data_IF_095658060365
#
_entry.id   IF_095658060365
#
_cell.length_a   1.000
_cell.length_b   1.000
_cell.length_c   1.000
_cell.angle_alpha   90.00
_cell.angle_beta   90.00
_cell.angle_gamma   90.00
#
_symmetry.space_group_name_H-M   'P 1'
#
loop_
_entity.id
_entity.type
_entity.pdbx_description
1 polymer ?
2 polymer ?
3 polymer ?
4 non-polymer ?
5 water ?
#
loop_
_entity_poly.entity_id
_entity_poly.type
_entity_poly.pdbx_seq_one_letter_code
_entity_poly.pdbx_strand_id
1 'polydeoxyribonucleotide' '(DA)(DG)(DG)(DA)(DC)(DC)(DOC)' ?
2 'polydeoxyribonucleotide' '(DT)(DC)(DT)(MA7)(DG)(DG)(DG)(DT)(DC)(DC)(DT)' ?
#
# COMPACT_ATOMS: atom_id res chain seq x y z
N UNK C 26 6.15 5.97 -26.16
CA UNK C 26 5.33 6.99 -25.51
C UNK C 26 5.59 7.03 -24.01
N UNK C 27 6.30 8.07 -23.57
CA UNK C 27 6.68 8.21 -22.17
C UNK C 27 5.53 8.70 -21.32
N UNK C 28 5.54 8.33 -20.05
CA UNK C 28 4.48 8.68 -19.12
C UNK C 28 5.04 9.56 -18.01
N UNK C 29 4.13 10.19 -17.28
CA UNK C 29 4.47 10.89 -16.05
C UNK C 29 3.56 10.30 -14.97
N UNK C 30 4.17 9.60 -14.03
CA UNK C 30 3.48 8.86 -12.97
C UNK C 30 3.86 9.49 -11.65
N UNK C 31 2.89 9.65 -10.75
CA UNK C 31 3.18 10.08 -9.39
C UNK C 31 2.80 8.95 -8.43
N UNK C 32 3.69 8.68 -7.47
CA UNK C 32 3.42 7.80 -6.35
C UNK C 32 3.26 8.66 -5.11
N UNK C 33 2.10 8.56 -4.45
CA UNK C 33 1.79 9.32 -3.25
C UNK C 33 1.80 8.36 -2.07
N UNK C 34 2.55 8.71 -1.04
CA UNK C 34 2.87 7.81 0.05
C UNK C 34 2.67 8.54 1.37
N UNK C 35 1.58 8.23 2.07
CA UNK C 35 1.25 8.94 3.32
C UNK C 35 2.28 8.59 4.40
N UNK C 36 2.69 9.60 5.15
CA UNK C 36 3.58 9.39 6.29
C UNK C 36 2.85 8.69 7.43
N UNK C 37 3.52 7.71 8.05
CA UNK C 37 3.03 6.95 9.20
C UNK C 37 1.50 7.05 9.33
N UNK C 38 0.80 6.42 8.40
CA UNK C 38 -0.60 6.75 8.14
C UNK C 38 -1.48 6.56 9.37
N UNK C 39 -1.47 5.36 9.96
CA UNK C 39 -2.35 5.14 11.12
C UNK C 39 -2.05 6.13 12.23
N UNK C 40 -0.76 6.42 12.48
CA UNK C 40 -0.41 7.37 13.52
C UNK C 40 -0.98 8.75 13.23
N UNK C 41 -0.89 9.19 11.98
CA UNK C 41 -1.49 10.46 11.58
C UNK C 41 -2.97 10.51 11.90
N UNK C 42 -3.70 9.46 11.53
CA UNK C 42 -5.12 9.40 11.85
C UNK C 42 -5.32 9.52 13.35
N UNK C 43 -4.56 8.76 14.13
CA UNK C 43 -4.76 8.76 15.59
C UNK C 43 -4.40 10.11 16.19
N UNK C 44 -3.36 10.75 15.67
CA UNK C 44 -2.99 12.07 16.18
C UNK C 44 -4.04 13.13 15.84
N UNK C 45 -4.71 12.97 14.70
CA UNK C 45 -5.80 13.89 14.37
C UNK C 45 -7.00 13.66 15.29
N UNK C 46 -7.24 12.41 15.66
CA UNK C 46 -8.40 12.11 16.51
C UNK C 46 -8.18 12.61 17.93
N UNK C 47 -6.95 12.53 18.43
CA UNK C 47 -6.61 13.00 19.78
C UNK C 47 -5.38 13.88 19.70
N UNK C 48 -5.55 15.18 19.45
CA UNK C 48 -4.40 16.08 19.36
C UNK C 48 -3.47 16.02 20.55
N UNK C 49 -3.95 15.52 21.70
CA UNK C 49 -3.09 15.40 22.87
C UNK C 49 -1.89 14.51 22.59
N UNK C 50 -1.97 13.63 21.59
CA UNK C 50 -0.87 12.75 21.21
C UNK C 50 0.08 13.40 20.21
N UNK C 51 -0.24 14.60 19.73
CA UNK C 51 0.48 15.16 18.59
C UNK C 51 1.96 15.39 18.88
N UNK C 52 2.29 15.76 20.12
CA UNK C 52 3.67 16.07 20.48
C UNK C 52 4.37 14.94 21.23
N UNK C 53 3.65 13.87 21.58
CA UNK C 53 4.27 12.75 22.29
C UNK C 53 4.62 11.64 21.31
N UNK C 54 5.62 10.82 21.64
CA UNK C 54 5.93 9.66 20.79
C UNK C 54 4.75 8.70 20.77
N UNK C 55 4.36 8.28 19.57
CA UNK C 55 3.13 7.52 19.41
C UNK C 55 3.37 6.25 18.61
N UNK C 56 2.79 5.16 19.09
CA UNK C 56 2.80 3.91 18.36
C UNK C 56 1.40 3.34 18.30
N UNK C 57 1.04 2.82 17.13
CA UNK C 57 -0.26 2.19 16.93
C UNK C 57 -0.08 0.69 17.10
N UNK C 58 -0.83 0.12 18.04
CA UNK C 58 -0.63 -1.26 18.48
C UNK C 58 -1.71 -2.16 17.91
N UNK C 59 -1.30 -3.32 17.42
CA UNK C 59 -2.22 -4.39 17.04
C UNK C 59 -1.70 -5.65 17.69
N UNK C 60 -2.47 -6.21 18.63
CA UNK C 60 -2.06 -7.37 19.42
C UNK C 60 -0.77 -7.00 20.15
N UNK C 61 0.33 -7.73 19.95
CA UNK C 61 1.59 -7.49 20.63
C UNK C 61 2.55 -6.66 19.80
N UNK C 62 2.07 -6.00 18.76
CA UNK C 62 2.94 -5.43 17.73
C UNK C 62 2.71 -3.93 17.61
N UNK C 63 3.80 -3.19 17.42
CA UNK C 63 3.72 -1.77 17.07
C UNK C 63 3.76 -1.73 15.54
N UNK C 64 2.58 -1.62 14.93
CA UNK C 64 2.49 -1.68 13.47
C UNK C 64 3.05 -0.42 12.84
N UNK C 65 2.85 0.74 13.47
CA UNK C 65 3.48 1.95 12.99
C UNK C 65 3.60 2.92 14.15
N UNK C 66 4.36 4.00 13.93
CA UNK C 66 4.60 5.00 14.97
C UNK C 66 4.90 6.33 14.32
N UNK C 67 4.62 7.42 15.03
CA UNK C 67 4.94 8.73 14.48
C UNK C 67 6.46 8.96 14.55
N UNK C 68 6.91 10.07 13.94
CA UNK C 68 8.34 10.27 13.80
C UNK C 68 9.00 10.62 15.14
N UNK C 69 8.25 11.22 16.07
CA UNK C 69 8.78 11.42 17.40
C UNK C 69 9.22 10.11 18.03
N UNK C 70 8.45 9.04 17.83
CA UNK C 70 8.84 7.74 18.34
C UNK C 70 9.96 7.13 17.52
N UNK C 71 10.01 7.40 16.21
CA UNK C 71 11.09 6.86 15.40
C UNK C 71 12.43 7.49 15.78
N UNK C 72 12.42 8.78 16.15
CA UNK C 72 13.63 9.39 16.70
C UNK C 72 14.18 8.56 17.85
N UNK C 73 13.31 8.12 18.75
CA UNK C 73 13.71 7.40 19.95
C UNK C 73 13.98 5.92 19.69
N UNK C 74 14.11 5.51 18.44
CA UNK C 74 14.48 4.14 18.11
C UNK C 74 13.34 3.19 17.81
N UNK C 75 12.09 3.63 17.89
CA UNK C 75 10.96 2.74 17.63
C UNK C 75 10.85 2.49 16.12
N UNK C 76 10.60 1.23 15.76
CA UNK C 76 10.54 0.82 14.36
C UNK C 76 9.20 0.15 14.08
N UNK C 77 8.77 0.21 12.82
CA UNK C 77 7.54 -0.45 12.41
C UNK C 77 7.65 -1.95 12.65
N UNK C 78 6.56 -2.54 13.15
CA UNK C 78 6.48 -4.00 13.34
C UNK C 78 7.44 -4.47 14.42
N UNK C 79 7.79 -3.59 15.34
CA UNK C 79 8.58 -3.93 16.52
C UNK C 79 7.64 -4.32 17.64
N UNK C 80 7.90 -5.45 18.28
CA UNK C 80 7.01 -5.95 19.32
C UNK C 80 6.94 -4.95 20.48
N UNK C 81 5.81 -4.96 21.19
CA UNK C 81 5.52 -3.92 22.16
C UNK C 81 6.57 -3.86 23.26
N UNK C 82 7.00 -5.02 23.76
CA UNK C 82 7.99 -5.04 24.83
C UNK C 82 9.29 -4.38 24.38
N UNK C 83 9.83 -4.82 23.25
CA UNK C 83 11.03 -4.17 22.70
C UNK C 83 10.81 -2.67 22.52
N UNK C 84 9.59 -2.27 22.14
CA UNK C 84 9.33 -0.85 21.91
C UNK C 84 9.25 -0.08 23.23
N UNK C 85 8.62 -0.66 24.24
CA UNK C 85 8.55 0.01 25.54
C UNK C 85 9.92 0.06 26.21
N UNK C 86 10.74 -0.98 26.02
CA UNK C 86 12.09 -1.00 26.54
C UNK C 86 13.04 -0.10 25.74
N UNK C 87 12.55 0.50 24.67
CA UNK C 87 13.29 1.53 23.94
C UNK C 87 12.71 2.92 24.13
N UNK C 88 11.42 3.02 24.42
CA UNK C 88 10.76 4.31 24.67
C UNK C 88 9.73 4.06 25.76
N UNK C 89 10.15 4.07 27.03
CA UNK C 89 9.21 3.77 28.12
C UNK C 89 8.05 4.75 28.19
N UNK C 90 8.24 5.98 27.73
CA UNK C 90 7.17 6.97 27.64
C UNK C 90 6.33 6.82 26.38
N UNK C 91 6.58 5.77 25.59
CA UNK C 91 5.83 5.55 24.36
C UNK C 91 4.35 5.43 24.65
N UNK C 92 3.56 6.28 24.01
CA UNK C 92 2.10 6.21 24.08
C UNK C 92 1.61 5.19 23.06
N UNK C 93 0.72 4.29 23.49
CA UNK C 93 0.20 3.22 22.65
C UNK C 93 -1.30 3.39 22.47
N UNK C 94 -1.75 3.31 21.22
CA UNK C 94 -3.16 3.36 20.88
C UNK C 94 -3.51 2.10 20.09
N UNK C 95 -4.72 1.60 20.27
CA UNK C 95 -5.08 0.34 19.63
C UNK C 95 -5.54 0.61 18.20
N UNK C 96 -4.93 -0.10 17.26
CA UNK C 96 -5.26 0.08 15.85
C UNK C 96 -5.84 -1.16 15.22
N UNK C 97 -6.40 -2.07 16.03
CA UNK C 97 -6.93 -3.32 15.48
C UNK C 97 -8.19 -3.08 14.65
N UNK C 98 -8.98 -2.08 15.01
CA UNK C 98 -10.15 -1.70 14.22
C UNK C 98 -9.71 -0.73 13.13
N UNK C 99 -9.81 -1.17 11.87
CA UNK C 99 -9.30 -0.39 10.74
C UNK C 99 -10.32 0.61 10.17
N UNK C 100 -11.51 0.72 10.77
CA UNK C 100 -12.58 1.48 10.15
C UNK C 100 -12.16 2.92 9.83
N UNK C 101 -11.59 3.61 10.80
CA UNK C 101 -11.19 5.01 10.61
C UNK C 101 -10.08 5.12 9.56
N UNK C 102 -9.11 4.20 9.59
CA UNK C 102 -8.03 4.25 8.61
C UNK C 102 -8.58 4.03 7.21
N UNK C 103 -9.47 3.04 7.06
CA UNK C 103 -10.06 2.77 5.76
C UNK C 103 -10.82 3.99 5.24
N UNK C 104 -11.60 4.64 6.10
CA UNK C 104 -12.35 5.83 5.67
C UNK C 104 -11.42 6.94 5.20
N UNK C 105 -10.38 7.25 5.99
CA UNK C 105 -9.47 8.30 5.56
C UNK C 105 -8.72 7.89 4.30
N UNK C 106 -8.39 6.60 4.18
CA UNK C 106 -7.69 6.11 2.99
C UNK C 106 -8.49 6.40 1.74
N UNK C 107 -9.81 6.17 1.76
CA UNK C 107 -10.58 6.43 0.57
C UNK C 107 -10.80 7.91 0.34
N UNK C 108 -10.83 8.72 1.40
CA UNK C 108 -10.85 10.16 1.17
C UNK C 108 -9.61 10.62 0.42
N UNK C 109 -8.44 10.07 0.76
CA UNK C 109 -7.24 10.42 0.00
C UNK C 109 -7.39 10.03 -1.46
N UNK C 110 -7.75 8.76 -1.71
CA UNK C 110 -7.88 8.29 -3.09
C UNK C 110 -8.88 9.13 -3.88
N UNK C 111 -10.03 9.45 -3.27
CA UNK C 111 -11.02 10.27 -3.98
C UNK C 111 -10.49 11.66 -4.29
N UNK C 112 -9.73 12.25 -3.37
CA UNK C 112 -9.17 13.55 -3.65
C UNK C 112 -8.21 13.48 -4.84
N UNK C 113 -7.39 12.44 -4.90
CA UNK C 113 -6.47 12.31 -6.03
C UNK C 113 -7.23 12.07 -7.33
N UNK C 114 -8.33 11.32 -7.27
CA UNK C 114 -9.15 11.07 -8.44
C UNK C 114 -9.72 12.35 -9.03
N UNK C 115 -9.86 13.39 -8.21
CA UNK C 115 -10.32 14.68 -8.72
C UNK C 115 -9.27 15.30 -9.64
N UNK C 116 -7.99 15.11 -9.32
CA UNK C 116 -6.92 15.57 -10.20
C UNK C 116 -6.96 14.82 -11.52
N UNK C 117 -6.85 13.50 -11.46
CA UNK C 117 -6.90 12.67 -12.64
C UNK C 117 -7.58 11.37 -12.25
N UNK C 118 -8.46 10.85 -13.10
CA UNK C 118 -9.32 9.74 -12.67
C UNK C 118 -8.61 8.39 -12.54
N UNK C 119 -7.44 8.21 -13.15
CA UNK C 119 -6.75 6.92 -13.16
C UNK C 119 -5.88 6.87 -11.91
N UNK C 120 -6.44 6.34 -10.81
CA UNK C 120 -5.73 6.26 -9.54
C UNK C 120 -5.73 4.82 -9.07
N UNK C 121 -4.54 4.28 -8.80
CA UNK C 121 -4.37 2.91 -8.35
C UNK C 121 -3.96 2.91 -6.88
N UNK C 122 -4.73 2.22 -6.04
CA UNK C 122 -4.40 2.09 -4.64
C UNK C 122 -3.42 0.94 -4.44
N UNK C 123 -2.45 1.14 -3.55
CA UNK C 123 -1.55 0.07 -3.14
C UNK C 123 -1.62 0.06 -1.61
N UNK C 124 -2.40 -0.86 -1.06
CA UNK C 124 -2.64 -0.81 0.38
C UNK C 124 -3.49 0.39 0.74
N UNK C 125 -3.49 0.71 2.02
CA UNK C 125 -4.29 1.83 2.52
C UNK C 125 -3.60 3.17 2.41
N UNK C 126 -2.27 3.20 2.25
CA UNK C 126 -1.58 4.49 2.37
C UNK C 126 -0.75 4.89 1.16
N UNK C 127 -0.86 4.19 0.03
CA UNK C 127 -0.16 4.56 -1.19
C UNK C 127 -1.12 4.62 -2.38
N UNK C 128 -0.90 5.59 -3.26
CA UNK C 128 -1.64 5.72 -4.51
C UNK C 128 -0.67 6.03 -5.64
N UNK C 129 -0.92 5.46 -6.82
CA UNK C 129 -0.31 5.89 -8.07
C UNK C 129 -1.31 6.68 -8.89
N UNK C 130 -0.84 7.74 -9.55
CA UNK C 130 -1.67 8.51 -10.45
C UNK C 130 -0.93 8.70 -11.76
N UNK C 131 -1.60 8.40 -12.87
CA UNK C 131 -1.02 8.64 -14.20
C UNK C 131 -1.32 10.08 -14.58
N UNK C 132 -0.30 10.94 -14.55
CA UNK C 132 -0.45 12.36 -14.84
C UNK C 132 -0.19 12.72 -16.30
N UNK C 133 0.04 11.73 -17.16
CA UNK C 133 0.49 11.98 -18.52
C UNK C 133 -0.43 12.94 -19.26
N UNK C 134 -1.72 12.62 -19.33
CA UNK C 134 -2.65 13.47 -20.07
C UNK C 134 -2.75 14.85 -19.44
N UNK C 135 -2.80 14.89 -18.10
CA UNK C 135 -2.84 16.16 -17.38
C UNK C 135 -1.62 17.02 -17.69
N UNK C 136 -0.43 16.41 -17.72
CA UNK C 136 0.79 17.17 -18.00
C UNK C 136 0.73 17.76 -19.40
N UNK C 137 0.34 16.95 -20.39
CA UNK C 137 0.28 17.43 -21.76
C UNK C 137 -0.75 18.54 -21.91
N UNK C 138 -1.86 18.46 -21.17
CA UNK C 138 -2.85 19.53 -21.23
C UNK C 138 -2.27 20.83 -20.70
N UNK C 139 -1.53 20.78 -19.60
CA UNK C 139 -0.94 22.00 -19.07
C UNK C 139 0.11 22.57 -20.01
N UNK C 140 0.91 21.70 -20.65
CA UNK C 140 1.92 22.22 -21.56
C UNK C 140 1.28 22.91 -22.77
N UNK C 141 0.23 22.33 -23.32
CA UNK C 141 -0.47 22.96 -24.45
C UNK C 141 -0.88 24.39 -24.11
N UNK C 142 -1.20 24.66 -22.84
CA UNK C 142 -1.71 25.97 -22.46
C UNK C 142 -0.60 27.00 -22.24
N UNK C 143 0.66 26.59 -22.23
CA UNK C 143 1.75 27.50 -21.94
C UNK C 143 2.21 28.23 -23.20
N UNK C 144 2.65 29.48 -23.00
CA UNK C 144 3.25 30.25 -24.07
C UNK C 144 4.75 29.95 -24.17
N UNK C 145 5.34 30.34 -25.30
CA UNK C 145 6.75 30.05 -25.54
C UNK C 145 7.61 30.62 -24.41
N UNK C 146 7.48 31.92 -24.14
CA UNK C 146 8.21 32.50 -23.02
C UNK C 146 7.83 31.85 -21.70
N UNK C 147 6.57 31.40 -21.58
CA UNK C 147 6.15 30.73 -20.35
C UNK C 147 6.91 29.43 -20.14
N UNK C 148 7.30 28.75 -21.22
CA UNK C 148 7.95 27.45 -21.09
C UNK C 148 9.32 27.57 -20.43
N UNK C 149 10.04 28.66 -20.71
CA UNK C 149 11.38 28.83 -20.16
C UNK C 149 11.37 29.09 -18.66
N UNK C 150 10.22 29.39 -18.07
CA UNK C 150 10.12 29.65 -16.64
C UNK C 150 9.60 28.46 -15.85
N UNK C 151 9.37 27.32 -16.51
CA UNK C 151 8.95 26.12 -15.79
C UNK C 151 9.98 25.79 -14.72
N UNK C 152 9.49 25.54 -13.50
CA UNK C 152 10.35 25.29 -12.35
C UNK C 152 9.93 24.00 -11.67
N UNK C 153 10.87 23.38 -10.97
CA UNK C 153 10.59 22.16 -10.23
C UNK C 153 10.03 22.51 -8.87
N UNK C 154 9.14 21.66 -8.37
CA UNK C 154 8.65 21.75 -7.00
C UNK C 154 9.21 20.57 -6.22
N UNK C 155 9.90 20.86 -5.12
CA UNK C 155 10.55 19.84 -4.32
C UNK C 155 11.92 19.43 -4.84
N UNK C 156 12.36 18.25 -4.41
CA UNK C 156 13.72 17.77 -4.69
C UNK C 156 13.86 17.17 -6.09
N UNK C 157 15.04 17.34 -6.68
CA UNK C 157 15.45 16.61 -7.89
C UNK C 157 16.38 15.49 -7.44
N UNK C 158 16.03 14.25 -7.81
CA UNK C 158 16.84 13.13 -7.33
C UNK C 158 18.30 13.28 -7.77
N UNK C 159 19.21 13.01 -6.83
CA UNK C 159 20.66 13.08 -7.06
C UNK C 159 21.11 14.48 -7.46
N UNK C 160 20.31 15.51 -7.16
CA UNK C 160 20.67 16.88 -7.49
C UNK C 160 20.99 17.06 -8.97
N UNK C 161 20.32 16.32 -9.83
CA UNK C 161 20.66 16.33 -11.25
C UNK C 161 20.26 17.65 -11.90
N UNK C 162 21.10 18.09 -12.85
CA UNK C 162 20.84 19.34 -13.55
C UNK C 162 19.63 19.22 -14.46
N UNK C 163 18.78 20.22 -14.42
CA UNK C 163 17.60 20.27 -15.28
C UNK C 163 17.98 20.87 -16.61
N UNK C 164 17.49 20.28 -17.69
CA UNK C 164 17.66 20.84 -19.03
C UNK C 164 16.29 21.25 -19.55
N UNK C 165 16.00 22.55 -19.47
CA UNK C 165 14.70 23.06 -19.88
C UNK C 165 14.42 22.85 -21.36
N UNK C 166 15.43 22.52 -22.17
CA UNK C 166 15.17 22.19 -23.56
C UNK C 166 14.82 20.73 -23.76
N UNK C 167 14.93 19.91 -22.72
CA UNK C 167 14.61 18.49 -22.81
C UNK C 167 13.13 18.32 -22.49
N UNK C 168 12.36 17.82 -23.47
CA UNK C 168 10.91 17.73 -23.28
C UNK C 168 10.55 16.76 -22.18
N UNK C 169 11.37 15.73 -21.94
CA UNK C 169 11.13 14.81 -20.84
C UNK C 169 11.29 15.51 -19.50
N UNK C 170 12.30 16.38 -19.39
CA UNK C 170 12.51 17.14 -18.16
C UNK C 170 11.35 18.08 -17.90
N UNK C 171 10.89 18.79 -18.93
CA UNK C 171 9.76 19.71 -18.77
C UNK C 171 8.52 18.97 -18.28
N UNK C 172 8.24 17.81 -18.86
CA UNK C 172 7.04 17.07 -18.48
C UNK C 172 7.13 16.59 -17.04
N UNK C 173 8.30 16.13 -16.61
CA UNK C 173 8.48 15.67 -15.24
C UNK C 173 8.43 16.82 -14.25
N UNK C 174 8.93 18.01 -14.61
CA UNK C 174 8.80 19.16 -13.72
C UNK C 174 7.35 19.58 -13.55
N UNK C 175 6.57 19.56 -14.65
CA UNK C 175 5.14 19.81 -14.52
C UNK C 175 4.50 18.74 -13.64
N UNK C 176 4.95 17.49 -13.79
CA UNK C 176 4.50 16.45 -12.87
C UNK C 176 4.78 16.81 -11.43
N UNK C 177 5.98 17.34 -11.15
CA UNK C 177 6.33 17.74 -9.79
C UNK C 177 5.43 18.86 -9.30
N UNK C 178 5.00 19.76 -10.19
CA UNK C 178 4.08 20.82 -9.76
C UNK C 178 2.71 20.26 -9.41
N UNK C 179 2.19 19.34 -10.23
CA UNK C 179 0.91 18.71 -9.92
C UNK C 179 1.01 17.94 -8.61
N UNK C 180 2.15 17.30 -8.39
CA UNK C 180 2.34 16.52 -7.16
C UNK C 180 2.33 17.41 -5.93
N UNK C 181 2.91 18.61 -6.03
CA UNK C 181 2.86 19.53 -4.91
C UNK C 181 1.45 20.03 -4.66
N UNK C 182 0.67 20.26 -5.73
CA UNK C 182 -0.74 20.62 -5.58
C UNK C 182 -1.51 19.51 -4.86
N UNK C 183 -1.29 18.26 -5.25
CA UNK C 183 -1.91 17.14 -4.55
C UNK C 183 -1.56 17.15 -3.07
N UNK C 184 -0.27 17.28 -2.74
CA UNK C 184 0.11 17.22 -1.34
C UNK C 184 -0.47 18.38 -0.55
N UNK C 185 -0.55 19.57 -1.18
CA UNK C 185 -1.15 20.72 -0.51
C UNK C 185 -2.65 20.54 -0.32
N UNK C 186 -3.33 19.94 -1.30
CA UNK C 186 -4.75 19.67 -1.15
C UNK C 186 -5.00 18.62 -0.07
N UNK C 187 -4.19 17.57 -0.04
CA UNK C 187 -4.32 16.56 1.00
C UNK C 187 -4.19 17.18 2.38
N UNK C 188 -3.20 18.07 2.55
CA UNK C 188 -3.02 18.69 3.86
C UNK C 188 -4.15 19.68 4.14
N UNK C 189 -4.48 20.55 3.18
CA UNK C 189 -5.50 21.56 3.43
C UNK C 189 -6.89 20.94 3.60
N UNK C 190 -7.22 19.93 2.82
CA UNK C 190 -8.57 19.38 2.84
C UNK C 190 -8.74 18.22 3.80
N UNK C 191 -7.68 17.45 4.03
CA UNK C 191 -7.79 16.26 4.88
C UNK C 191 -6.88 16.29 6.08
N UNK C 192 -5.96 17.25 6.19
CA UNK C 192 -5.07 17.30 7.35
C UNK C 192 -3.95 16.29 7.33
N UNK C 193 -3.66 15.66 6.20
CA UNK C 193 -2.67 14.60 6.11
C UNK C 193 -1.45 15.07 5.33
N UNK C 194 -0.28 14.64 5.79
CA UNK C 194 0.98 14.86 5.08
C UNK C 194 1.43 13.57 4.40
N UNK C 195 2.16 13.71 3.30
CA UNK C 195 2.69 12.53 2.64
C UNK C 195 3.85 12.92 1.75
N UNK C 196 4.55 11.91 1.27
CA UNK C 196 5.59 12.11 0.28
C UNK C 196 5.02 11.84 -1.11
N UNK C 197 5.72 12.37 -2.13
CA UNK C 197 5.38 12.03 -3.50
C UNK C 197 6.67 11.82 -4.29
N UNK C 198 6.59 10.94 -5.27
CA UNK C 198 7.67 10.72 -6.20
C UNK C 198 7.15 10.83 -7.61
N UNK C 199 7.85 11.54 -8.48
CA UNK C 199 7.43 11.70 -9.86
C UNK C 199 8.49 11.09 -10.75
N UNK C 200 8.06 10.21 -11.68
CA UNK C 200 8.98 9.49 -12.54
C UNK C 200 8.23 8.99 -13.77
N UNK C 201 8.92 8.26 -14.64
CA UNK C 201 8.33 7.86 -15.91
C UNK C 201 7.59 6.53 -15.84
N UNK C 202 7.65 5.81 -14.73
CA UNK C 202 6.84 4.60 -14.56
C UNK C 202 6.62 4.35 -13.07
N UNK C 203 5.80 3.32 -12.77
CA UNK C 203 5.38 3.08 -11.39
C UNK C 203 6.53 2.63 -10.50
N UNK C 204 7.35 1.71 -11.00
CA UNK C 204 8.51 1.27 -10.23
C UNK C 204 9.32 2.47 -9.76
N UNK C 205 9.72 3.33 -10.70
CA UNK C 205 10.62 4.43 -10.39
C UNK C 205 9.94 5.48 -9.52
N UNK C 206 8.67 5.77 -9.78
CA UNK C 206 7.94 6.72 -8.93
C UNK C 206 7.92 6.25 -7.48
N UNK C 207 7.70 4.94 -7.28
CA UNK C 207 7.64 4.42 -5.91
C UNK C 207 9.01 4.39 -5.27
N UNK C 208 10.05 4.07 -6.04
CA UNK C 208 11.39 4.12 -5.46
C UNK C 208 11.79 5.55 -5.12
N UNK C 209 11.45 6.51 -5.99
CA UNK C 209 11.95 7.86 -5.74
C UNK C 209 11.14 8.59 -4.67
N UNK C 210 9.88 8.20 -4.42
CA UNK C 210 9.05 8.96 -3.49
C UNK C 210 9.59 8.90 -2.06
N UNK C 211 10.28 7.83 -1.71
CA UNK C 211 10.83 7.69 -0.38
C UNK C 211 12.22 8.27 -0.17
N UNK C 212 12.81 8.93 -1.17
CA UNK C 212 14.18 9.41 -1.04
C UNK C 212 14.28 10.49 0.04
N UNK C 213 13.35 11.44 0.05
CA UNK C 213 13.28 12.46 1.11
C UNK C 213 11.99 12.27 1.89
N UNK C 214 12.13 11.97 3.18
CA UNK C 214 10.99 11.71 4.07
C UNK C 214 11.27 12.38 5.39
N UNK C 215 10.21 12.78 6.13
CA UNK C 215 8.80 12.70 5.76
C UNK C 215 8.32 13.97 5.08
N UNK C 216 7.11 13.91 4.50
CA UNK C 216 6.40 15.09 4.01
C UNK C 216 7.22 15.90 3.00
N UNK C 217 7.80 15.22 2.01
CA UNK C 217 8.58 15.87 0.97
C UNK C 217 8.36 15.13 -0.34
N UNK C 218 8.88 15.69 -1.43
CA UNK C 218 8.71 15.03 -2.72
C UNK C 218 9.99 15.13 -3.53
N UNK C 219 10.11 14.21 -4.48
CA UNK C 219 11.31 14.07 -5.32
C UNK C 219 10.89 13.71 -6.72
N UNK C 220 11.57 14.27 -7.72
CA UNK C 220 11.34 13.93 -9.11
C UNK C 220 12.59 13.25 -9.65
N UNK C 221 12.39 12.22 -10.45
CA UNK C 221 13.49 11.45 -11.05
C UNK C 221 13.60 11.85 -12.52
N UNK C 222 14.72 12.51 -12.88
CA UNK C 222 15.01 12.74 -14.29
C UNK C 222 15.64 11.49 -14.90
N UNK C 223 15.41 11.25 -16.19
CA UNK C 223 15.77 9.95 -16.77
C UNK C 223 17.24 9.60 -16.61
N UNK C 224 18.13 10.59 -16.65
CA UNK C 224 19.57 10.32 -16.59
C UNK C 224 19.99 9.71 -15.26
N UNK C 225 19.18 9.83 -14.21
CA UNK C 225 19.54 9.33 -12.89
C UNK C 225 18.89 7.99 -12.56
N UNK C 226 18.24 7.36 -13.55
CA UNK C 226 17.57 6.09 -13.29
C UNK C 226 18.54 5.03 -12.79
N UNK C 227 19.70 4.90 -13.44
CA UNK C 227 20.60 3.85 -12.99
C UNK C 227 21.16 4.16 -11.60
N UNK C 228 21.34 5.44 -11.29
CA UNK C 228 21.78 5.79 -9.94
C UNK C 228 20.73 5.37 -8.90
N UNK C 229 19.46 5.60 -9.19
CA UNK C 229 18.41 5.21 -8.23
C UNK C 229 18.38 3.70 -8.03
N UNK C 230 18.41 2.93 -9.12
CA UNK C 230 18.24 1.47 -9.00
C UNK C 230 19.46 0.85 -8.32
N UNK C 231 20.66 1.34 -8.62
CA UNK C 231 21.84 0.82 -7.94
C UNK C 231 21.99 1.34 -6.52
N UNK C 232 21.23 2.36 -6.13
CA UNK C 232 21.25 2.76 -4.73
C UNK C 232 20.65 1.69 -3.82
N UNK C 233 19.85 0.79 -4.35
CA UNK C 233 19.32 -0.29 -3.52
C UNK C 233 20.44 -1.20 -3.06
N UNK C 234 20.26 -1.81 -1.88
CA UNK C 234 21.28 -2.69 -1.34
C UNK C 234 20.93 -4.17 -1.39
N UNK C 235 19.65 -4.53 -1.53
CA UNK C 235 19.32 -5.90 -1.87
C UNK C 235 18.13 -5.94 -2.80
N UNK C 236 18.10 -7.01 -3.61
CA UNK C 236 17.09 -7.14 -4.64
C UNK C 236 15.69 -7.20 -4.04
N UNK C 237 15.59 -7.63 -2.77
CA UNK C 237 14.28 -7.64 -2.12
C UNK C 237 13.71 -6.24 -1.97
N UNK C 238 14.54 -5.21 -2.08
CA UNK C 238 14.03 -3.84 -2.02
C UNK C 238 13.30 -3.43 -3.28
N UNK C 239 13.37 -4.22 -4.34
CA UNK C 239 12.65 -3.94 -5.57
C UNK C 239 11.17 -4.29 -5.37
N UNK C 240 10.25 -3.34 -5.54
CA UNK C 240 8.83 -3.67 -5.44
C UNK C 240 8.45 -4.72 -6.49
N UNK C 241 7.82 -5.79 -6.03
CA UNK C 241 7.52 -6.94 -6.86
C UNK C 241 8.39 -8.14 -6.57
N UNK C 242 9.54 -7.96 -5.93
CA UNK C 242 10.42 -9.05 -5.55
C UNK C 242 10.17 -9.31 -4.07
N UNK C 243 9.41 -10.36 -3.78
CA UNK C 243 8.99 -10.67 -2.42
C UNK C 243 9.93 -11.64 -1.73
N UNK C 244 9.44 -12.18 -0.61
CA UNK C 244 10.27 -13.06 0.20
C UNK C 244 10.68 -14.31 -0.56
N UNK C 245 9.71 -15.01 -1.16
CA UNK C 245 10.02 -16.25 -1.86
C UNK C 245 10.96 -16.00 -3.02
N UNK C 246 10.70 -14.97 -3.82
CA UNK C 246 11.55 -14.70 -4.97
C UNK C 246 12.96 -14.31 -4.53
N UNK C 247 13.06 -13.45 -3.52
CA UNK C 247 14.38 -13.07 -3.02
C UNK C 247 15.14 -14.30 -2.56
N UNK C 248 14.53 -15.11 -1.70
CA UNK C 248 15.18 -16.33 -1.23
C UNK C 248 15.65 -17.19 -2.39
N UNK C 249 14.83 -17.29 -3.43
CA UNK C 249 15.23 -18.06 -4.62
C UNK C 249 16.41 -17.41 -5.32
N UNK C 250 16.35 -16.09 -5.51
CA UNK C 250 17.46 -15.40 -6.16
C UNK C 250 18.75 -15.57 -5.37
N UNK C 251 18.69 -15.40 -4.04
CA UNK C 251 19.89 -15.56 -3.22
C UNK C 251 20.45 -16.98 -3.34
N UNK C 252 19.58 -17.98 -3.54
CA UNK C 252 20.05 -19.34 -3.74
C UNK C 252 20.85 -19.48 -5.03
N UNK C 253 20.68 -18.57 -5.98
CA UNK C 253 21.41 -18.60 -7.23
C UNK C 253 22.63 -17.69 -7.23
N UNK C 254 22.99 -17.12 -6.08
CA UNK C 254 24.09 -16.18 -6.02
C UNK C 254 23.77 -14.77 -6.47
N UNK C 255 22.49 -14.42 -6.58
CA UNK C 255 22.05 -13.10 -7.02
C UNK C 255 21.70 -12.29 -5.77
N UNK C 256 22.45 -11.22 -5.51
CA UNK C 256 22.21 -10.44 -4.32
C UNK C 256 22.03 -8.95 -4.62
N UNK C 257 22.91 -8.37 -5.43
CA UNK C 257 22.80 -6.96 -5.76
C UNK C 257 21.88 -6.76 -6.96
N UNK C 258 21.46 -5.51 -7.17
CA UNK C 258 20.71 -5.18 -8.36
C UNK C 258 21.51 -5.54 -9.61
N UNK C 259 22.81 -5.22 -9.61
CA UNK C 259 23.63 -5.52 -10.78
C UNK C 259 23.76 -7.03 -11.03
N UNK C 260 23.81 -7.83 -9.96
CA UNK C 260 23.78 -9.29 -10.11
C UNK C 260 22.56 -9.71 -10.94
N UNK C 261 21.39 -9.18 -10.60
CA UNK C 261 20.17 -9.55 -11.32
C UNK C 261 20.19 -9.00 -12.73
N UNK C 262 20.70 -7.78 -12.92
CA UNK C 262 20.82 -7.22 -14.26
C UNK C 262 21.65 -8.12 -15.17
N UNK C 263 22.74 -8.68 -14.63
CA UNK C 263 23.72 -9.40 -15.44
C UNK C 263 23.51 -10.92 -15.43
N UNK C 264 22.60 -11.44 -14.62
CA UNK C 264 22.41 -12.88 -14.55
C UNK C 264 21.83 -13.40 -15.85
N UNK C 265 22.09 -14.67 -16.14
CA UNK C 265 21.71 -15.22 -17.44
C UNK C 265 20.20 -15.29 -17.57
N UNK C 266 19.62 -14.69 -18.60
CA UNK C 266 18.16 -14.75 -18.75
C UNK C 266 17.65 -16.17 -18.84
N UNK C 267 18.38 -17.03 -19.55
CA UNK C 267 17.93 -18.40 -19.78
C UNK C 267 17.82 -19.18 -18.48
N UNK C 268 18.83 -19.07 -17.60
CA UNK C 268 18.79 -19.77 -16.32
C UNK C 268 17.70 -19.21 -15.43
N UNK C 269 17.54 -17.88 -15.43
CA UNK C 269 16.53 -17.26 -14.58
C UNK C 269 15.14 -17.73 -14.97
N UNK C 270 14.85 -17.82 -16.27
CA UNK C 270 13.57 -18.34 -16.71
C UNK C 270 13.35 -19.76 -16.18
N UNK C 271 14.31 -20.65 -16.41
CA UNK C 271 14.14 -22.04 -16.02
C UNK C 271 13.87 -22.18 -14.52
N UNK C 272 14.52 -21.35 -13.72
CA UNK C 272 14.38 -21.48 -12.26
C UNK C 272 13.12 -20.81 -11.74
N UNK C 273 12.66 -19.72 -12.36
CA UNK C 273 11.54 -18.94 -11.86
C UNK C 273 10.32 -18.97 -12.77
N UNK C 274 10.40 -19.63 -13.92
CA UNK C 274 9.35 -19.50 -14.90
C UNK C 274 9.59 -18.25 -15.73
N UNK C 275 9.08 -18.23 -16.96
CA UNK C 275 9.42 -17.13 -17.86
C UNK C 275 8.71 -15.84 -17.44
N UNK C 276 7.50 -15.94 -16.87
CA UNK C 276 6.78 -14.73 -16.50
C UNK C 276 7.50 -13.97 -15.40
N UNK C 277 7.79 -14.64 -14.29
CA UNK C 277 8.48 -13.97 -13.18
C UNK C 277 9.87 -13.53 -13.61
N UNK C 278 10.57 -14.37 -14.37
CA UNK C 278 11.96 -14.08 -14.73
C UNK C 278 12.06 -12.82 -15.58
N UNK C 279 11.27 -12.74 -16.66
CA UNK C 279 11.39 -11.61 -17.57
C UNK C 279 10.94 -10.31 -16.90
N UNK C 280 9.92 -10.36 -16.05
CA UNK C 280 9.44 -9.12 -15.45
C UNK C 280 10.44 -8.57 -14.45
N UNK C 281 10.94 -9.43 -13.55
CA UNK C 281 11.81 -8.93 -12.49
C UNK C 281 13.18 -8.56 -13.04
N UNK C 282 13.60 -9.18 -14.15
CA UNK C 282 14.87 -8.75 -14.74
C UNK C 282 14.72 -7.36 -15.36
N UNK C 283 13.56 -7.06 -15.95
CA UNK C 283 13.29 -5.70 -16.40
C UNK C 283 13.29 -4.74 -15.23
N UNK C 284 12.63 -5.11 -14.13
CA UNK C 284 12.63 -4.26 -12.94
C UNK C 284 14.05 -3.93 -12.50
N UNK C 285 14.98 -4.89 -12.59
CA UNK C 285 16.35 -4.61 -12.16
C UNK C 285 17.00 -3.51 -12.99
N UNK C 286 16.54 -3.26 -14.22
CA UNK C 286 17.04 -2.16 -15.03
C UNK C 286 16.24 -0.87 -14.83
N UNK C 287 15.24 -0.87 -13.97
CA UNK C 287 14.35 0.27 -13.85
C UNK C 287 13.23 0.30 -14.86
N UNK C 288 13.03 -0.79 -15.61
CA UNK C 288 12.02 -0.86 -16.67
C UNK C 288 10.75 -1.48 -16.12
N UNK C 289 9.62 -0.84 -16.38
CA UNK C 289 8.34 -1.27 -15.82
C UNK C 289 7.25 -0.67 -16.70
N UNK C 290 6.71 -1.47 -17.61
CA UNK C 290 5.66 -1.02 -18.51
C UNK C 290 4.26 -1.16 -17.93
N UNK C 291 4.13 -1.56 -16.67
CA UNK C 291 2.81 -1.88 -16.13
C UNK C 291 1.96 -0.61 -16.06
N UNK C 292 0.70 -0.66 -16.49
CA UNK C 292 -0.14 0.53 -16.43
C UNK C 292 -0.64 0.80 -15.01
N UNK C 293 -0.94 2.07 -14.76
CA UNK C 293 -1.67 2.43 -13.57
C UNK C 293 -3.11 2.00 -13.75
N UNK C 294 -3.60 1.16 -12.85
CA UNK C 294 -4.95 0.59 -12.93
C UNK C 294 -5.88 1.41 -12.06
N UNK C 295 -7.05 1.76 -12.59
CA UNK C 295 -8.06 2.45 -11.80
C UNK C 295 -8.64 1.46 -10.79
N UNK C 296 -8.37 1.70 -9.50
CA UNK C 296 -8.75 0.72 -8.48
C UNK C 296 -10.27 0.70 -8.26
N UNK C 297 -10.91 1.86 -8.28
CA UNK C 297 -12.35 1.94 -8.07
C UNK C 297 -12.74 1.42 -6.70
N UNK C 298 -13.98 0.94 -6.58
CA UNK C 298 -14.43 0.38 -5.30
C UNK C 298 -13.74 -0.95 -5.00
N UNK C 299 -13.68 -1.34 -3.74
CA UNK C 299 -12.95 -2.57 -3.38
C UNK C 299 -13.58 -3.82 -3.95
N UNK C 300 -12.74 -4.83 -4.18
CA UNK C 300 -13.19 -6.12 -4.70
C UNK C 300 -13.64 -7.07 -3.61
N UNK C 301 -13.36 -6.75 -2.35
CA UNK C 301 -13.68 -7.63 -1.24
C UNK C 301 -13.72 -6.83 0.05
N UNK C 302 -14.46 -7.36 1.02
CA UNK C 302 -14.52 -6.85 2.39
C UNK C 302 -14.24 -8.02 3.32
N UNK C 303 -13.32 -7.85 4.26
CA UNK C 303 -13.07 -8.95 5.19
C UNK C 303 -12.73 -8.40 6.57
N UNK C 304 -12.78 -9.28 7.55
CA UNK C 304 -12.39 -8.98 8.92
C UNK C 304 -11.80 -10.24 9.52
N UNK C 305 -10.86 -10.06 10.44
CA UNK C 305 -10.19 -11.21 11.01
C UNK C 305 -9.79 -10.92 12.44
N UNK C 306 -9.33 -11.97 13.11
CA UNK C 306 -8.83 -11.86 14.47
C UNK C 306 -7.76 -12.92 14.65
N UNK C 307 -6.63 -12.53 15.23
CA UNK C 307 -5.60 -13.48 15.61
C UNK C 307 -5.64 -13.67 17.12
N UNK C 308 -5.18 -14.84 17.56
CA UNK C 308 -5.24 -15.20 18.96
C UNK C 308 -4.31 -16.38 19.15
N UNK C 309 -4.07 -16.74 20.41
CA UNK C 309 -3.29 -17.94 20.72
C UNK C 309 -4.28 -19.03 21.10
N UNK C 310 -4.48 -19.97 20.17
CA UNK C 310 -5.33 -21.14 20.38
C UNK C 310 -6.80 -20.77 20.59
N UNK C 311 -7.65 -21.25 19.68
CA UNK C 311 -9.10 -21.30 19.86
C UNK C 311 -9.53 -22.72 19.47
N UNK C 312 -9.27 -23.67 20.36
CA UNK C 312 -9.67 -25.05 20.12
C UNK C 312 -11.01 -25.39 20.76
N UNK C 313 -11.59 -24.47 21.53
CA UNK C 313 -13.00 -24.57 21.88
C UNK C 313 -13.80 -24.31 20.61
N UNK C 314 -13.83 -25.27 19.70
CA UNK C 314 -14.49 -25.09 18.42
C UNK C 314 -16.01 -24.99 18.58
N UNK C 315 -16.44 -24.50 19.74
CA UNK C 315 -17.75 -23.87 19.88
C UNK C 315 -17.63 -22.37 20.14
N UNK C 316 -16.47 -21.88 20.62
CA UNK C 316 -16.26 -20.44 20.67
C UNK C 316 -16.05 -19.86 19.29
N UNK C 317 -15.55 -20.68 18.35
CA UNK C 317 -15.37 -20.21 16.98
C UNK C 317 -16.64 -19.56 16.44
N UNK C 318 -17.79 -20.19 16.69
CA UNK C 318 -19.05 -19.59 16.26
C UNK C 318 -19.23 -18.20 16.87
N UNK C 319 -18.77 -18.02 18.12
CA UNK C 319 -18.83 -16.70 18.73
C UNK C 319 -17.89 -15.73 18.02
N UNK C 320 -16.63 -16.15 17.81
CA UNK C 320 -15.70 -15.30 17.07
C UNK C 320 -16.23 -15.01 15.67
N UNK C 321 -16.73 -16.03 14.98
CA UNK C 321 -17.27 -15.84 13.63
C UNK C 321 -18.51 -14.97 13.66
N UNK C 322 -19.35 -15.14 14.68
CA UNK C 322 -20.54 -14.30 14.79
C UNK C 322 -20.16 -12.83 14.98
N UNK C 323 -19.13 -12.57 15.78
CA UNK C 323 -18.69 -11.19 15.98
C UNK C 323 -18.12 -10.60 14.69
N UNK C 324 -17.19 -11.31 14.05
CA UNK C 324 -16.65 -10.87 12.77
C UNK C 324 -17.78 -10.61 11.78
N UNK C 325 -18.72 -11.55 11.69
CA UNK C 325 -19.83 -11.41 10.74
C UNK C 325 -20.67 -10.18 11.06
N UNK C 326 -20.90 -9.92 12.35
CA UNK C 326 -21.75 -8.78 12.74
C UNK C 326 -21.15 -7.47 12.25
N UNK C 327 -19.87 -7.24 12.55
CA UNK C 327 -19.23 -6.00 12.11
C UNK C 327 -19.20 -5.91 10.58
N UNK C 328 -18.94 -7.03 9.91
CA UNK C 328 -18.92 -7.03 8.44
C UNK C 328 -20.27 -6.63 7.88
N UNK C 329 -21.36 -7.13 8.48
CA UNK C 329 -22.69 -6.84 7.95
C UNK C 329 -22.96 -5.35 7.91
N UNK C 330 -22.45 -4.59 8.89
CA UNK C 330 -22.64 -3.14 8.86
C UNK C 330 -21.90 -2.53 7.66
N UNK C 331 -20.70 -3.02 7.37
CA UNK C 331 -19.92 -2.47 6.27
C UNK C 331 -20.56 -2.75 4.92
N UNK C 332 -21.14 -3.95 4.76
CA UNK C 332 -21.75 -4.31 3.49
C UNK C 332 -22.96 -3.43 3.20
N UNK C 333 -23.73 -3.09 4.24
CA UNK C 333 -24.87 -2.21 4.06
C UNK C 333 -24.45 -0.82 3.57
N UNK C 334 -23.35 -0.30 4.10
CA UNK C 334 -22.94 1.06 3.75
C UNK C 334 -22.44 1.14 2.30
N UNK C 335 -21.68 0.14 1.86
CA UNK C 335 -21.17 0.16 0.49
C UNK C 335 -22.30 0.17 -0.53
N UNK C 336 -23.44 -0.43 -0.21
CA UNK C 336 -24.57 -0.52 -1.11
C UNK C 336 -24.53 -1.70 -2.05
N UNK C 337 -23.34 -2.08 -2.51
CA UNK C 337 -23.16 -3.30 -3.27
C UNK C 337 -23.08 -4.49 -2.33
N UNK C 338 -23.46 -5.66 -2.82
CA UNK C 338 -23.52 -6.81 -1.94
C UNK C 338 -22.63 -7.93 -2.45
N UNK C 339 -22.08 -8.74 -1.54
CA UNK C 339 -21.21 -9.83 -1.98
C UNK C 339 -22.02 -11.03 -2.46
N UNK C 340 -21.48 -11.71 -3.47
CA UNK C 340 -22.07 -12.94 -3.97
C UNK C 340 -21.28 -14.17 -3.56
N UNK C 341 -20.26 -13.99 -2.72
CA UNK C 341 -19.46 -15.10 -2.24
C UNK C 341 -19.02 -14.80 -0.81
N UNK C 342 -19.04 -15.83 0.03
CA UNK C 342 -18.52 -15.73 1.39
C UNK C 342 -17.38 -16.73 1.53
N UNK C 343 -16.38 -16.35 2.31
CA UNK C 343 -15.21 -17.19 2.50
C UNK C 343 -14.80 -17.16 3.96
N UNK C 344 -14.38 -18.32 4.46
CA UNK C 344 -13.84 -18.47 5.80
C UNK C 344 -12.40 -18.93 5.68
N UNK C 345 -11.49 -18.22 6.35
CA UNK C 345 -10.08 -18.57 6.38
C UNK C 345 -9.72 -18.94 7.81
N UNK C 346 -8.82 -19.92 7.95
CA UNK C 346 -8.29 -20.34 9.24
C UNK C 346 -6.79 -20.47 9.13
N UNK C 347 -6.12 -20.32 10.27
CA UNK C 347 -4.70 -20.58 10.38
C UNK C 347 -4.48 -21.71 11.36
N UNK C 348 -3.59 -22.63 10.99
CA UNK C 348 -3.39 -23.84 11.78
C UNK C 348 -2.35 -23.62 12.88
N UNK C 349 -2.64 -24.18 14.06
CA UNK C 349 -1.74 -24.04 15.20
C UNK C 349 -0.37 -24.59 14.87
N UNK C 350 0.63 -23.71 14.90
CA UNK C 350 2.03 -24.08 14.67
C UNK C 350 2.18 -25.03 13.48
N UNK C 356 0.18 -21.35 4.77
CA UNK C 356 -0.08 -21.76 6.15
C UNK C 356 -1.55 -21.67 6.53
N UNK C 357 -2.35 -21.04 5.69
CA UNK C 357 -3.77 -20.86 5.93
C UNK C 357 -4.59 -21.86 5.09
N UNK C 358 -5.86 -21.98 5.44
CA UNK C 358 -6.82 -22.76 4.68
C UNK C 358 -8.11 -21.96 4.58
N UNK C 359 -8.84 -22.16 3.48
CA UNK C 359 -10.05 -21.39 3.23
C UNK C 359 -11.10 -22.25 2.56
N UNK C 360 -12.35 -21.95 2.86
CA UNK C 360 -13.51 -22.55 2.21
C UNK C 360 -14.46 -21.44 1.83
N UNK C 361 -14.88 -21.42 0.57
CA UNK C 361 -15.84 -20.44 0.10
C UNK C 361 -17.01 -21.15 -0.59
N UNK C 362 -18.10 -20.41 -0.73
CA UNK C 362 -19.26 -20.90 -1.46
C UNK C 362 -20.13 -19.70 -1.79
N UNK C 363 -20.98 -19.81 -2.81
CA UNK C 363 -21.87 -18.69 -3.13
C UNK C 363 -22.79 -18.40 -1.97
N UNK C 364 -23.26 -17.16 -1.91
CA UNK C 364 -24.24 -16.72 -0.92
C UNK C 364 -25.63 -16.91 -1.53
N UNK C 365 -26.52 -17.70 -0.90
CA UNK C 365 -27.84 -17.92 -1.49
C UNK C 365 -28.53 -16.60 -1.80
N UNK C 366 -29.16 -16.54 -2.98
CA UNK C 366 -29.64 -15.26 -3.50
C UNK C 366 -30.57 -14.56 -2.51
N UNK C 367 -31.49 -15.30 -1.89
CA UNK C 367 -32.42 -14.67 -0.95
C UNK C 367 -31.69 -14.12 0.26
N UNK C 368 -30.60 -14.77 0.68
CA UNK C 368 -29.82 -14.29 1.81
C UNK C 368 -29.19 -12.95 1.50
N UNK C 369 -29.05 -12.59 0.21
CA UNK C 369 -28.40 -11.35 -0.18
C UNK C 369 -29.26 -10.12 0.08
N UNK C 370 -30.55 -10.30 0.35
CA UNK C 370 -31.43 -9.18 0.66
C UNK C 370 -31.03 -8.59 2.01
N UNK C 371 -30.21 -7.54 1.97
CA UNK C 371 -29.76 -6.88 3.19
C UNK C 371 -29.09 -5.54 2.88
N UNK C 378 -33.22 -10.79 9.57
CA UNK C 378 -32.14 -11.57 10.15
C UNK C 378 -31.40 -12.40 9.10
N UNK C 379 -30.24 -11.91 8.68
CA UNK C 379 -29.34 -12.71 7.83
C UNK C 379 -28.23 -13.38 8.63
N UNK C 380 -28.11 -13.07 9.92
CA UNK C 380 -27.05 -13.63 10.74
C UNK C 380 -27.15 -15.15 10.82
N UNK C 381 -28.24 -15.65 11.37
CA UNK C 381 -28.38 -17.09 11.61
C UNK C 381 -28.10 -17.93 10.37
N UNK C 382 -28.57 -17.58 9.17
CA UNK C 382 -28.18 -18.39 8.00
C UNK C 382 -26.72 -18.23 7.65
N UNK C 383 -26.18 -17.01 7.74
CA UNK C 383 -24.77 -16.80 7.46
C UNK C 383 -23.89 -17.62 8.40
N UNK C 384 -24.21 -17.59 9.70
CA UNK C 384 -23.46 -18.39 10.67
C UNK C 384 -23.52 -19.87 10.28
N UNK C 385 -24.73 -20.33 9.91
CA UNK C 385 -24.88 -21.72 9.49
C UNK C 385 -23.99 -22.03 8.30
N UNK C 386 -24.07 -21.22 7.25
CA UNK C 386 -23.18 -21.38 6.10
C UNK C 386 -21.73 -21.41 6.53
N UNK C 387 -21.32 -20.43 7.34
CA UNK C 387 -19.92 -20.33 7.74
C UNK C 387 -19.49 -21.53 8.58
N UNK C 388 -20.33 -21.94 9.53
CA UNK C 388 -19.96 -23.09 10.37
C UNK C 388 -19.75 -24.34 9.53
N UNK C 389 -20.63 -24.58 8.56
CA UNK C 389 -20.45 -25.73 7.67
C UNK C 389 -19.08 -25.66 6.98
N UNK C 390 -18.73 -24.49 6.44
CA UNK C 390 -17.39 -24.30 5.89
C UNK C 390 -16.34 -24.58 6.96
N UNK C 391 -16.56 -24.06 8.16
CA UNK C 391 -15.67 -24.36 9.28
C UNK C 391 -15.56 -25.87 9.49
N UNK C 392 -16.68 -26.53 9.76
CA UNK C 392 -16.66 -27.97 10.00
C UNK C 392 -16.02 -28.70 8.84
N UNK C 393 -16.27 -28.26 7.61
CA UNK C 393 -15.64 -28.87 6.45
C UNK C 393 -14.12 -28.84 6.57
N UNK C 394 -13.56 -27.82 7.22
CA UNK C 394 -12.12 -27.65 7.27
C UNK C 394 -11.51 -28.24 8.53
N UNK C 395 -12.21 -28.17 9.66
CA UNK C 395 -11.70 -28.59 10.96
C UNK C 395 -12.55 -29.75 11.47
N UNK C 396 -11.89 -30.70 12.14
CA UNK C 396 -12.54 -31.91 12.64
C UNK C 396 -12.86 -31.73 14.11
N UNK C 397 -14.14 -31.54 14.42
CA UNK C 397 -14.58 -31.37 15.81
C UNK C 397 -14.51 -32.72 16.53
N UNK C 403 -6.58 -23.46 16.56
CA UNK C 403 -6.68 -22.38 15.58
C UNK C 403 -6.04 -21.10 16.12
N UNK C 404 -5.30 -20.40 15.26
CA UNK C 404 -4.62 -19.17 15.63
C UNK C 404 -5.12 -17.96 14.87
N UNK C 405 -6.21 -18.10 14.10
CA UNK C 405 -6.74 -17.00 13.32
C UNK C 405 -8.07 -17.41 12.70
N UNK C 406 -9.02 -16.48 12.68
CA UNK C 406 -10.28 -16.64 11.99
C UNK C 406 -10.55 -15.40 11.17
N UNK C 407 -10.88 -15.57 9.89
CA UNK C 407 -11.14 -14.46 8.99
C UNK C 407 -12.33 -14.76 8.11
N UNK C 408 -13.24 -13.80 8.02
CA UNK C 408 -14.43 -13.90 7.17
C UNK C 408 -14.32 -12.85 6.07
N UNK C 409 -14.60 -13.25 4.84
CA UNK C 409 -14.51 -12.35 3.69
C UNK C 409 -15.79 -12.39 2.88
N UNK C 410 -16.32 -11.20 2.57
CA UNK C 410 -17.32 -11.02 1.53
C UNK C 410 -16.64 -10.60 0.25
N UNK C 411 -16.85 -11.35 -0.83
CA UNK C 411 -16.23 -11.00 -2.11
C UNK C 411 -17.20 -11.28 -3.25
N UNK C 412 -16.69 -11.14 -4.47
CA UNK C 412 -17.48 -11.33 -5.69
C UNK C 412 -18.68 -10.37 -5.71
N UNK C 413 -18.36 -9.07 -5.60
CA UNK C 413 -19.38 -8.04 -5.45
C UNK C 413 -20.01 -7.68 -6.79
N UNK C 414 -21.24 -7.18 -6.70
CA UNK C 414 -21.99 -6.77 -7.89
C UNK C 414 -23.04 -5.73 -7.51
X LIG D 1 6.53 -6.40 -20.35
#
# INVERSE_FOLDING_TARGET
MELADVGAAASSQGVHDQVLPTPNASSRVIVHVDLDCFYAQVEMISNPELKDKPLGVQQKYLVVTCNYEARKLGVKKLMNVRDAKEKCPQLVLVNGEDLTRYREMSYKVTELLEEFSPVVERLGFDENFVDLTEMVEKRLQQLQSDELSAVTVSGHVYNNQSINLLDVLHIRLLVGSQIAAEMREAMYNQLGLTGCAGVASNKLLAKLVSGVFKPNQQTVLLPESCQHLIHSLNHIKEIPGIGYKTAKCLEALGINSVRDLQTFSPKILEKELGISVAQRIQKLSFGEDNSPVILSGPPQSFSEEDSFKKCSSEVEAKNKIEELLASLLNRVCQDGRKPHTVRLIIRRYSSEKHYGRESRQCPIPSHVIQKLGTGNYDVMTPMVDILMKLFRNMVNVKMPFHLTLLSVCFCNLKALNTAK
CL CL
#
